data_IF_792889217794
#
_entry.id   IF_792889217794
#
_cell.length_a   1.000
_cell.length_b   1.000
_cell.length_c   1.000
_cell.angle_alpha   90.00
_cell.angle_beta   90.00
_cell.angle_gamma   90.00
#
_symmetry.space_group_name_H-M   'P 1'
#
loop_
_entity.id
_entity.type
_entity.pdbx_description
1 polymer ?
#
# COMPACT_ATOMS: atom_id res chain seq x y z
N UNK A 1 -10.49 -8.19 -9.27
CA UNK A 1 -10.41 -8.58 -8.44
C UNK A 1 -10.36 -7.57 -7.19
N UNK A 2 -8.98 -7.19 -6.83
CA UNK A 2 -8.33 -6.49 -5.97
C UNK A 2 -8.85 -5.73 -5.27
N UNK A 3 -8.52 -4.30 -5.05
CA UNK A 3 -9.34 -4.23 -3.53
C UNK A 3 -10.85 -3.23 -4.30
N UNK A 4 -11.53 -3.80 -5.08
CA UNK A 4 -13.09 -3.63 -5.14
C UNK A 4 -13.55 -4.71 -4.51
N UNK A 5 -13.14 -5.74 -3.98
CA UNK A 5 -13.21 -7.27 -3.22
C UNK A 5 -12.40 -7.97 -2.13
N UNK A 6 -12.22 -7.07 -0.90
CA UNK A 6 -10.90 -7.46 -0.19
C UNK A 6 -11.09 -9.05 0.56
N UNK A 7 -12.34 -9.41 0.30
CA UNK A 7 -12.87 -10.83 0.78
C UNK A 7 -12.56 -11.75 0.18
N UNK A 8 -11.97 -11.85 -1.37
CA UNK A 8 -12.18 -12.55 -2.03
C UNK A 8 -10.62 -13.13 -1.82
N UNK A 9 -9.74 -12.63 -1.70
CA UNK A 9 -8.05 -13.22 -1.09
C UNK A 9 -8.64 -14.25 -0.13
N UNK A 10 -9.75 -13.46 0.67
CA UNK A 10 -9.72 -14.53 2.10
C UNK A 10 -10.25 -16.00 1.57
N UNK A 11 -11.79 -15.92 0.74
CA UNK A 11 -12.04 -17.15 0.20
C UNK A 11 -11.29 -17.94 -0.14
N UNK A 12 -10.24 -17.23 -1.50
CA UNK A 12 -9.42 -18.21 -2.38
C UNK A 12 -8.41 -19.06 -1.45
N UNK A 13 -8.07 -18.06 -0.64
CA UNK A 13 -7.15 -19.32 0.44
C UNK A 13 -7.89 -20.05 1.28
N UNK A 14 -9.19 -20.04 1.81
CA UNK A 14 -10.08 -20.77 2.75
C UNK A 14 -10.41 -21.94 1.65
N UNK A 15 -10.55 -21.68 0.38
CA UNK A 15 -10.90 -22.54 -0.75
C UNK A 15 -9.31 -23.92 -1.12
N UNK A 16 -8.54 -22.61 -1.22
CA UNK A 16 -7.37 -23.35 -1.44
C UNK A 16 -6.92 -24.40 -0.19
N UNK A 17 -6.84 -24.25 1.26
CA UNK A 17 -6.79 -24.65 2.49
C UNK A 17 -7.87 -25.95 2.49
N UNK A 18 -9.10 -25.58 1.99
CA UNK A 18 -10.14 -26.79 1.58
C UNK A 18 -9.90 -28.04 0.92
N UNK A 19 -9.30 -27.38 -0.32
CA UNK A 19 -9.03 -28.26 -1.36
C UNK A 19 -7.80 -29.21 -1.23
N UNK A 20 -6.86 -28.79 -0.31
CA UNK A 20 -5.32 -29.26 0.19
C UNK A 20 -5.77 -29.88 1.38
N UNK A 21 -6.77 -30.01 2.35
CA UNK A 21 -7.61 -31.26 3.36
C UNK A 21 -8.41 -31.81 2.96
N UNK A 22 -8.69 -31.87 2.01
CA UNK A 22 -10.50 -33.22 1.28
C UNK A 22 -9.66 -33.60 0.45
N UNK A 23 -8.65 -32.96 0.07
CA UNK A 23 -8.26 -33.95 -1.40
C UNK A 23 -9.04 -34.00 -2.62
N UNK A 24 -8.84 -34.65 -3.25
CA UNK A 24 -9.87 -35.01 -5.08
C UNK A 24 -10.18 -36.68 -4.43
N UNK A 25 -11.89 -36.51 -5.22
CA UNK A 25 -12.48 -35.45 -6.02
C UNK A 25 -13.17 -34.85 -5.61
N UNK A 26 -13.46 -34.15 -4.77
CA UNK A 26 -14.34 -33.33 -3.76
C UNK A 26 -13.71 -32.37 -3.80
N UNK A 27 -12.52 -31.83 -3.38
CA UNK A 27 -11.57 -30.53 -3.92
C UNK A 27 -12.49 -30.11 -5.34
N UNK A 28 -13.03 -30.38 -6.09
CA UNK A 28 -13.56 -29.74 -7.11
C UNK A 28 -15.05 -28.79 -6.85
N UNK A 29 -15.21 -28.89 -5.52
CA UNK A 29 -16.45 -28.18 -4.93
C UNK A 29 -15.73 -26.53 -4.59
N UNK A 30 -15.39 -26.94 -3.46
CA UNK A 30 -14.67 -25.35 -3.04
C UNK A 30 -14.44 -24.55 -4.21
N UNK A 31 -13.23 -25.18 -5.24
CA UNK A 31 -12.61 -24.40 -6.23
C UNK A 31 -13.96 -24.10 -7.11
N UNK A 32 -14.70 -24.66 -7.36
CA UNK A 32 -15.91 -24.20 -8.16
C UNK A 32 -16.76 -22.95 -7.79
N UNK A 33 -16.85 -23.06 -5.98
CA UNK A 33 -17.55 -21.77 -5.70
C UNK A 33 -16.50 -20.96 -5.67
N UNK A 34 -15.58 -20.95 -5.19
CA UNK A 34 -14.44 -19.79 -5.51
C UNK A 34 -14.15 -18.98 -6.68
N UNK A 35 -13.96 -19.91 -7.88
CA UNK A 35 -13.99 -19.58 -9.36
C UNK A 35 -15.44 -18.62 -9.66
N UNK A 36 -16.71 -19.17 -9.85
CA UNK A 36 -17.75 -18.18 -9.74
C UNK A 36 -18.08 -17.10 -8.82
N UNK A 37 -17.25 -17.20 -7.39
CA UNK A 37 -17.30 -15.75 -6.78
C UNK A 37 -16.60 -14.94 -7.22
N UNK A 38 -15.09 -15.16 -7.59
CA UNK A 38 -14.36 -14.31 -8.18
C UNK A 38 -14.46 -13.55 -9.81
N UNK A 39 -15.39 -14.41 -10.55
CA UNK A 39 -16.14 -14.49 -11.95
C UNK A 39 -16.68 -13.14 -11.38
N UNK A 40 -17.72 -13.61 -10.39
CA UNK A 40 -18.82 -12.48 -10.12
C UNK A 40 -18.60 -11.37 -9.66
N UNK A 41 -16.93 -11.30 -9.20
CA UNK A 41 -17.18 -9.69 -8.12
C UNK A 41 -16.92 -8.66 -9.09
N UNK A 42 -16.61 -7.97 -8.81
CA UNK A 42 -15.95 -6.43 -9.36
C UNK A 42 -14.82 -6.45 -9.09
N UNK A 43 -14.14 -5.74 -10.57
CA UNK A 43 -13.37 -6.04 -11.23
C UNK A 43 -12.11 -5.04 -10.69
N UNK A 44 -11.00 -4.80 -9.58
CA UNK A 44 -9.86 -3.66 -9.82
C UNK A 44 -9.01 -4.41 -10.00
N UNK A 45 -7.82 -3.85 -10.70
CA UNK A 45 -6.23 -4.05 -11.17
C UNK A 45 -5.70 -2.31 -10.45
N UNK A 46 -6.59 -1.56 -9.81
CA UNK A 46 -5.45 -0.20 -9.31
C UNK A 46 -4.13 -0.90 -8.73
N UNK A 47 -4.22 -1.56 -7.50
CA UNK A 47 -3.08 -1.98 -6.60
C UNK A 47 -2.47 -2.58 -7.54
N UNK A 48 -2.58 -3.59 -8.26
CA UNK A 48 -1.57 -4.35 -9.33
C UNK A 48 -0.61 -3.38 -9.96
N UNK A 49 -1.28 -2.61 -11.09
CA UNK A 49 -0.99 -1.13 -11.67
C UNK A 49 0.15 -0.25 -10.61
N UNK A 50 -0.52 -0.11 -9.87
CA UNK A 50 0.66 1.19 -8.52
C UNK A 50 1.76 0.42 -8.07
N UNK A 51 1.53 -1.25 -7.78
CA UNK A 51 2.97 -1.66 -7.56
C UNK A 51 4.39 -1.82 -8.50
N UNK A 52 3.16 -2.00 -9.83
CA UNK A 52 4.33 -2.30 -11.23
C UNK A 52 5.15 -1.09 -11.59
N UNK A 53 3.90 0.34 -11.25
CA UNK A 53 4.46 1.55 -11.48
C UNK A 53 5.66 1.92 -10.09
N UNK A 54 5.49 1.43 -8.76
CA UNK A 54 6.62 1.96 -8.21
C UNK A 54 7.76 1.08 -7.69
N UNK A 55 8.07 0.04 -8.15
CA UNK A 55 9.06 -0.65 -8.90
C UNK A 55 9.68 0.04 -10.12
N UNK A 56 8.89 -0.27 -10.95
CA UNK A 56 9.31 0.68 -12.01
C UNK A 56 9.85 1.97 -11.87
N UNK A 57 9.57 3.00 -11.31
CA UNK A 57 10.36 4.13 -10.72
C UNK A 57 11.36 3.64 -9.94
N UNK A 58 11.55 2.81 -9.14
CA UNK A 58 12.49 2.46 -8.13
C UNK A 58 13.34 2.25 -8.76
N UNK A 59 13.62 1.32 -10.25
CA UNK A 59 14.56 0.78 -11.05
C UNK A 59 15.28 1.85 -11.81
N UNK A 60 14.15 3.25 -12.17
CA UNK A 60 14.69 4.17 -12.93
C UNK A 60 15.63 5.30 -12.02
N UNK A 61 15.16 5.43 -10.77
CA UNK A 61 15.41 6.43 -9.76
C UNK A 61 16.94 6.18 -8.96
N UNK A 62 17.08 4.75 -8.59
CA UNK A 62 17.96 3.62 -7.79
C UNK A 62 17.60 3.92 -6.32
N UNK A 63 18.45 4.36 -5.37
CA UNK A 63 18.60 4.22 -3.71
C UNK A 63 18.32 5.64 -3.56
N UNK A 64 17.21 6.37 -3.36
CA UNK A 64 16.81 7.21 -3.29
C UNK A 64 16.76 7.55 -1.56
N UNK A 65 17.51 8.42 -1.18
CA UNK A 65 17.29 9.17 0.39
C UNK A 65 16.39 8.44 1.00
N UNK A 66 15.51 7.97 2.34
CA UNK A 66 14.54 8.40 2.93
C UNK A 66 14.80 10.00 3.64
N UNK A 67 13.65 10.45 3.54
CA UNK A 67 13.38 11.50 4.80
C UNK A 67 13.75 11.51 6.32
N UNK A 68 14.64 12.71 6.36
CA UNK A 68 15.05 12.52 7.42
C UNK A 68 13.94 12.40 8.21
N UNK A 69 12.73 13.52 8.64
CA UNK A 69 11.68 12.92 9.65
C UNK A 69 11.33 11.47 9.73
N UNK A 70 11.73 10.67 8.36
CA UNK A 70 10.84 9.44 8.56
C UNK A 70 12.16 8.36 9.01
N UNK A 71 13.27 8.97 9.23
CA UNK A 71 14.34 7.93 9.49
C UNK A 71 14.17 7.58 11.06
N UNK A 72 14.45 6.53 11.38
CA UNK A 72 14.85 6.20 13.13
C UNK A 72 15.98 6.32 13.23
N UNK A 73 15.98 7.50 15.03
CA UNK A 73 17.13 7.75 15.62
C UNK A 73 17.22 7.16 16.90
N UNK A 74 17.55 5.46 16.46
CA UNK A 74 17.31 5.04 17.97
C UNK A 74 19.15 5.82 18.80
N UNK A 75 19.88 6.27 18.57
CA UNK A 75 21.10 7.04 18.79
C UNK A 75 21.12 8.18 19.18
N UNK A 76 21.49 8.47 19.87
CA UNK A 76 21.58 10.13 20.35
C UNK A 76 22.35 11.20 19.44
N UNK A 77 23.20 10.64 18.63
CA UNK A 77 24.17 11.62 17.78
C UNK A 77 23.19 11.54 16.53
N UNK A 78 22.45 10.46 16.25
CA UNK A 78 21.43 10.26 15.54
C UNK A 78 20.31 11.19 15.20
N UNK A 79 20.02 11.94 16.64
CA UNK A 79 19.06 12.75 16.80
C UNK A 79 19.33 14.18 17.26
N UNK A 80 20.94 14.19 17.24
CA UNK A 80 21.42 15.90 16.95
C UNK A 80 21.76 15.84 15.56
N UNK A 81 22.05 14.57 14.57
CA UNK A 81 21.87 14.76 13.45
C UNK A 81 20.11 15.48 12.64
N UNK A 82 19.36 15.24 13.46
CA UNK A 82 18.36 15.50 12.81
C UNK A 82 17.39 14.59 12.60
N UNK A 83 17.73 13.10 13.06
CA UNK A 83 16.96 12.56 12.07
C UNK A 83 15.43 12.36 13.06
N UNK A 84 14.62 11.59 12.44
CA UNK A 84 13.17 11.67 13.33
C UNK A 84 12.92 12.86 13.70
N UNK A 85 13.71 14.17 13.39
CA UNK A 85 13.40 15.04 13.83
C UNK A 85 12.18 15.48 13.19
N UNK A 86 10.98 16.44 13.26
CA UNK A 86 9.83 16.87 12.46
C UNK A 86 9.03 16.02 11.93
N UNK A 87 9.29 14.67 13.04
CA UNK A 87 8.20 13.44 12.52
C UNK A 87 6.46 13.72 13.34
N UNK A 88 6.03 14.61 12.60
CA UNK A 88 4.50 14.42 13.07
C UNK A 88 3.76 12.76 13.28
N UNK A 89 3.24 12.75 14.06
CA UNK A 89 2.15 11.18 14.52
C UNK A 89 1.09 11.21 14.01
N UNK A 90 0.96 10.49 13.18
CA UNK A 90 -0.78 11.27 12.69
C UNK A 90 -1.92 10.79 13.66
N UNK A 91 -1.44 10.23 15.13
CA UNK A 91 -2.61 9.81 15.58
C UNK A 91 -3.18 10.68 16.78
N UNK A 92 -2.14 11.87 16.82
CA UNK A 92 -1.88 12.62 17.54
C UNK A 92 -2.67 14.24 16.90
N UNK A 93 -3.49 13.67 15.52
CA UNK A 93 -4.33 15.04 14.99
C UNK A 93 -5.59 14.57 14.85
N UNK A 94 -6.17 15.48 14.36
CA UNK A 94 -7.39 15.58 14.45
C UNK A 94 -7.99 14.23 13.31
N UNK A 95 -8.64 13.49 13.07
CA UNK A 95 -9.39 12.21 12.24
C UNK A 95 -7.80 11.31 11.90
N UNK A 96 -6.70 10.84 12.59
CA UNK A 96 -5.46 10.45 12.52
C UNK A 96 -4.95 10.92 11.24
N UNK A 97 -5.19 12.10 10.66
CA UNK A 97 -4.32 12.04 9.63
C UNK A 97 -3.44 13.56 9.89
N UNK A 98 -2.36 13.69 9.35
CA UNK A 98 -1.39 14.99 8.93
C UNK A 98 -0.87 15.08 7.49
N UNK A 99 -0.50 16.56 7.32
CA UNK A 99 -0.09 16.45 6.35
C UNK A 99 1.24 16.52 6.11
N UNK A 100 2.24 15.13 5.54
CA UNK A 100 3.65 15.39 6.03
C UNK A 100 4.17 14.62 4.61
N UNK A 101 5.37 14.85 4.00
CA UNK A 101 6.11 14.52 3.15
C UNK A 101 6.43 13.26 3.72
N UNK A 102 6.13 12.07 2.60
CA UNK A 102 6.71 10.37 2.71
C UNK A 102 7.29 9.92 1.83
N UNK A 103 7.38 10.58 0.42
CA UNK A 103 7.89 10.55 -0.61
C UNK A 103 9.64 10.96 -0.40
N UNK A 104 10.66 10.53 -1.39
CA UNK A 104 11.75 11.08 -1.13
C UNK A 104 11.78 12.29 -1.92
N UNK A 105 12.64 13.52 -1.49
CA UNK A 105 12.62 14.63 -2.13
C UNK A 105 12.78 15.31 -3.84
N UNK A 106 13.48 14.06 -3.98
CA UNK A 106 13.57 14.12 -5.54
C UNK A 106 12.18 13.74 -6.45
N UNK A 107 11.58 12.96 -5.86
CA UNK A 107 10.27 12.60 -6.25
C UNK A 107 8.36 12.99 -5.86
N UNK A 108 9.15 14.62 -5.12
CA UNK A 108 7.81 15.45 -4.48
C UNK A 108 7.37 16.43 -5.64
N UNK A 109 6.23 16.00 -6.39
CA UNK A 109 5.83 16.73 -7.49
C UNK A 109 5.73 18.37 -6.70
N UNK A 110 6.30 19.50 -7.69
CA UNK A 110 5.96 20.69 -7.26
C UNK A 110 5.23 21.38 -6.68
N UNK A 111 4.70 22.28 -5.77
CA UNK A 111 3.81 22.65 -5.14
C UNK A 111 2.85 22.88 -5.97
N UNK A 112 1.72 22.47 -5.74
CA UNK A 112 -0.05 22.67 -7.37
C UNK A 112 0.08 24.14 -7.05
N UNK A 113 0.09 24.84 -8.17
CA UNK A 113 -0.35 26.24 -7.98
C UNK A 113 -1.98 26.32 -7.08
N UNK A 114 -1.92 27.68 -6.22
CA UNK A 114 -3.22 27.54 -5.71
C UNK A 114 -4.04 27.84 -7.01
N UNK A 115 -5.52 26.78 -7.24
CA UNK A 115 -6.49 27.07 -8.01
C UNK A 115 -7.22 28.83 -7.97
N UNK A 116 -6.69 29.52 -9.30
CA UNK A 116 -7.67 31.12 -9.27
C UNK A 116 -8.82 30.45 -8.70
N UNK A 117 -9.24 31.34 -7.93
CA UNK A 117 -11.01 31.44 -7.60
C UNK A 117 -11.68 30.61 -6.63
N UNK A 118 -11.02 30.41 -5.16
CA UNK A 118 -11.75 30.19 -3.91
C UNK A 118 -11.78 31.60 -3.47
N UNK A 119 -12.19 32.82 -3.92
CA UNK A 119 -12.19 33.34 -2.60
C UNK A 119 -14.28 33.12 -2.02
#
# INVERSE_FOLDING_TARGET
IGLANPNALLLANAAFDAVTKIGWPEGRIPLAEAVVYLARSKKDNSAYKAINKAIELVRQTGNLPVPLHLRNAPTKLMKDLGYSDGYKYPHDYPGHYVEQQYMPDELVPPPTPPKEGST
#
